data_IF_719403818931
#
_entry.id   IF_719403818931
#
_cell.length_a   1.000
_cell.length_b   1.000
_cell.length_c   1.000
_cell.angle_alpha   90.00
_cell.angle_beta   90.00
_cell.angle_gamma   90.00
#
_symmetry.space_group_name_H-M   'P 1'
#
loop_
_entity.id
_entity.type
_entity.pdbx_description
1 polymer ?
#
# COMPACT_ATOMS: atom_id res chain seq x y z
N UNK A 1 40.30 27.44 -65.78
CA UNK A 1 39.46 26.49 -65.54
C UNK A 1 38.52 26.53 -64.15
N UNK A 2 37.60 26.82 -63.73
CA UNK A 2 36.89 27.01 -62.68
C UNK A 2 36.55 26.07 -62.23
N UNK A 3 36.94 25.42 -61.41
CA UNK A 3 36.56 24.18 -60.66
C UNK A 3 35.67 23.92 -60.07
N UNK A 4 34.37 23.46 -60.25
CA UNK A 4 32.69 23.46 -59.66
C UNK A 4 32.54 23.27 -58.04
N UNK A 5 32.25 23.70 -57.66
CA UNK A 5 31.99 22.98 -56.01
C UNK A 5 31.43 21.96 -56.40
N UNK A 6 32.25 21.06 -55.22
CA UNK A 6 31.10 20.14 -54.79
C UNK A 6 30.61 19.70 -53.12
N UNK A 7 29.62 19.02 -53.51
CA UNK A 7 28.48 18.56 -52.20
C UNK A 7 29.21 17.17 -51.90
N UNK A 8 28.84 17.10 -50.32
CA UNK A 8 28.76 15.75 -49.35
C UNK A 8 27.08 15.49 -48.85
N UNK A 9 26.72 15.42 -48.90
CA UNK A 9 25.58 14.71 -48.00
C UNK A 9 26.10 13.64 -46.74
N UNK A 10 25.70 14.16 -45.45
CA UNK A 10 26.12 13.38 -44.52
C UNK A 10 24.28 12.91 -43.73
N UNK A 11 24.43 11.78 -43.06
CA UNK A 11 22.67 11.46 -42.66
C UNK A 11 23.31 12.16 -41.12
N UNK A 12 22.36 12.90 -40.59
CA UNK A 12 22.35 13.08 -39.17
C UNK A 12 21.42 12.21 -38.10
N UNK A 13 22.00 11.64 -37.21
CA UNK A 13 21.08 10.51 -36.63
C UNK A 13 19.65 11.37 -35.80
N UNK A 14 19.15 9.87 -35.88
CA UNK A 14 17.79 10.34 -35.34
C UNK A 14 18.03 10.74 -33.42
N UNK A 15 17.66 11.64 -32.93
CA UNK A 15 17.75 11.72 -30.95
C UNK A 15 16.92 10.51 -30.86
N UNK A 16 17.64 9.84 -29.66
CA UNK A 16 17.00 9.19 -28.70
C UNK A 16 16.20 9.32 -27.26
N UNK A 17 14.92 9.62 -27.75
CA UNK A 17 14.23 10.42 -26.07
C UNK A 17 12.81 9.38 -26.07
N UNK A 18 13.21 9.17 -24.20
CA UNK A 18 12.39 8.63 -23.47
C UNK A 18 11.49 9.04 -23.22
N UNK A 19 10.02 8.50 -23.16
CA UNK A 19 8.76 9.20 -22.28
C UNK A 19 8.37 8.38 -21.66
N UNK A 20 7.68 8.10 -20.87
CA UNK A 20 6.98 7.48 -19.28
C UNK A 20 5.76 7.15 -19.97
N UNK A 21 5.23 5.62 -19.94
CA UNK A 21 4.01 4.96 -20.44
C UNK A 21 3.23 4.88 -18.69
N UNK A 22 2.24 5.19 -18.37
CA UNK A 22 1.28 4.98 -17.36
C UNK A 22 0.45 4.13 -17.49
N UNK A 23 0.42 3.19 -18.89
CA UNK A 23 -0.26 1.98 -19.06
C UNK A 23 0.52 0.59 -18.85
N UNK A 24 1.53 0.36 -18.51
CA UNK A 24 2.82 -0.25 -18.70
C UNK A 24 3.21 -0.47 -17.11
N UNK A 25 3.46 -1.70 -16.98
CA UNK A 25 4.13 -2.08 -15.41
C UNK A 25 5.72 -1.12 -16.07
N UNK A 26 6.56 -0.86 -14.54
CA UNK A 26 7.65 -0.76 -14.76
C UNK A 26 8.48 -1.73 -15.25
N UNK A 27 8.94 -2.63 -15.25
CA UNK A 27 9.31 -4.55 -15.70
C UNK A 27 9.27 -4.27 -17.22
N UNK A 28 8.05 -3.59 -17.68
CA UNK A 28 7.90 -4.09 -18.43
C UNK A 28 8.46 -3.72 -20.34
N UNK A 29 8.98 -4.65 -21.03
CA UNK A 29 9.83 -4.47 -22.46
C UNK A 29 9.44 -2.82 -23.04
N UNK A 30 10.12 -1.90 -22.97
CA UNK A 30 10.00 -0.53 -23.17
C UNK A 30 9.48 -0.98 -25.15
N UNK A 31 8.75 0.13 -25.36
CA UNK A 31 8.08 0.56 -26.68
C UNK A 31 8.97 1.29 -27.72
N UNK A 32 9.92 1.12 -28.48
CA UNK A 32 10.51 2.06 -29.38
C UNK A 32 9.80 2.00 -31.01
N UNK A 33 9.88 3.62 -30.77
CA UNK A 33 9.23 3.78 -32.51
C UNK A 33 10.52 4.66 -32.44
N UNK A 34 10.76 4.47 -34.02
CA UNK A 34 11.71 4.75 -34.79
C UNK A 34 11.32 5.99 -35.29
N UNK A 35 12.59 7.11 -35.45
CA UNK A 35 12.95 8.12 -35.74
C UNK A 35 13.20 8.23 -37.24
N UNK A 36 12.94 9.17 -37.99
CA UNK A 36 13.86 9.50 -39.19
C UNK A 36 15.23 10.12 -38.97
N UNK A 37 16.28 9.73 -39.48
CA UNK A 37 17.15 10.79 -39.90
C UNK A 37 17.44 12.12 -40.71
N UNK A 38 18.10 12.87 -39.82
CA UNK A 38 18.07 14.22 -41.26
C UNK A 38 19.28 14.34 -41.78
N UNK A 39 19.56 14.55 -42.77
CA UNK A 39 20.70 15.44 -43.38
C UNK A 39 21.24 16.77 -43.48
N UNK A 40 22.58 16.89 -43.49
CA UNK A 40 23.72 18.20 -43.53
C UNK A 40 24.00 17.99 -44.78
N UNK A 41 24.25 18.69 -45.44
CA UNK A 41 25.39 19.30 -46.57
C UNK A 41 26.60 19.93 -46.61
N UNK A 42 27.30 19.65 -46.95
CA UNK A 42 28.69 20.48 -47.14
C UNK A 42 29.18 20.64 -48.35
N UNK A 43 29.93 22.01 -48.76
CA UNK A 43 30.06 22.18 -49.83
C UNK A 43 31.46 22.83 -49.80
N UNK A 44 32.31 22.40 -50.73
CA UNK A 44 33.63 22.26 -51.02
C UNK A 44 33.64 23.30 -52.09
N UNK A 45 34.34 24.57 -51.64
CA UNK A 45 34.42 24.99 -53.08
C UNK A 45 36.26 24.97 -53.18
N UNK A 46 36.37 25.55 -54.90
CA UNK A 46 37.79 25.35 -55.00
C UNK A 46 38.54 26.70 -55.99
N UNK A 47 39.51 27.72 -55.00
CA UNK A 47 40.32 28.30 -55.88
C UNK A 47 41.14 28.35 -56.74
N UNK A 48 41.54 28.85 -57.75
CA UNK A 48 42.65 28.45 -58.57
C UNK A 48 43.71 29.67 -58.30
N UNK A 49 45.22 29.47 -57.87
CA UNK A 49 45.83 30.51 -57.55
C UNK A 49 45.95 31.02 -59.40
N UNK A 50 46.21 32.01 -59.40
CA UNK A 50 45.95 32.54 -61.36
C UNK A 50 47.68 32.54 -61.88
N UNK A 51 48.88 32.60 -60.26
CA UNK A 51 49.72 32.53 -60.93
C UNK A 51 50.84 30.93 -60.93
N UNK A 52 50.43 30.25 -60.31
CA UNK A 52 51.20 29.10 -59.94
C UNK A 52 49.93 28.00 -59.92
N UNK A 53 48.98 28.08 -60.42
CA UNK A 53 47.99 27.07 -61.42
C UNK A 53 47.77 26.00 -59.96
N UNK A 54 48.03 26.45 -58.27
CA UNK A 54 47.89 25.68 -57.44
C UNK A 54 45.95 25.68 -57.06
N UNK A 55 45.56 24.65 -57.11
CA UNK A 55 44.19 24.78 -56.38
C UNK A 55 44.11 24.56 -54.71
N UNK A 56 43.69 25.21 -54.33
CA UNK A 56 43.18 25.71 -53.33
C UNK A 56 41.75 25.02 -52.25
N UNK A 57 41.75 24.02 -51.78
CA UNK A 57 39.86 23.46 -51.36
C UNK A 57 39.66 24.42 -50.04
N UNK A 58 38.52 24.95 -49.72
CA UNK A 58 38.08 25.59 -48.62
C UNK A 58 36.73 24.34 -48.21
N UNK A 59 36.91 23.72 -47.49
CA UNK A 59 35.52 23.04 -47.32
C UNK A 59 34.78 24.03 -46.24
N UNK A 60 33.17 23.98 -46.48
CA UNK A 60 32.20 24.83 -45.75
C UNK A 60 31.82 24.47 -44.81
N UNK A 61 30.81 25.64 -43.94
CA UNK A 61 30.25 24.79 -42.86
C UNK A 61 29.34 23.84 -42.86
N UNK A 62 28.77 22.56 -42.25
CA UNK A 62 27.91 21.82 -42.35
C UNK A 62 26.46 22.53 -42.68
N UNK A 63 25.79 22.73 -43.68
CA UNK A 63 24.45 23.29 -43.51
C UNK A 63 22.77 21.91 -43.47
N UNK A 64 22.31 22.15 -42.29
CA UNK A 64 21.48 21.23 -42.12
C UNK A 64 20.19 21.39 -43.40
N UNK A 65 20.10 20.35 -44.04
CA UNK A 65 18.91 20.56 -44.68
C UNK A 65 17.95 19.64 -45.01
N UNK A 66 17.81 18.82 -43.71
CA UNK A 66 16.67 18.48 -43.14
C UNK A 66 16.97 17.87 -41.99
N UNK A 67 15.69 17.80 -41.15
CA UNK A 67 15.67 17.70 -39.38
C UNK A 67 15.56 16.13 -39.30
N UNK A 68 16.41 15.52 -38.54
CA UNK A 68 15.67 14.59 -38.36
C UNK A 68 14.58 14.63 -36.73
N UNK A 69 13.98 13.28 -37.10
CA UNK A 69 12.63 13.33 -36.13
C UNK A 69 12.93 12.20 -35.00
N UNK A 70 12.78 12.83 -33.78
CA UNK A 70 13.14 11.71 -32.49
C UNK A 70 12.60 10.44 -32.55
N UNK A 71 13.65 9.16 -32.03
CA UNK A 71 13.33 8.15 -32.06
C UNK A 71 12.62 7.64 -30.61
N UNK A 72 11.19 7.60 -30.17
CA UNK A 72 10.64 7.66 -29.32
C UNK A 72 11.18 6.14 -28.39
N UNK A 73 11.07 6.19 -27.76
CA UNK A 73 11.00 4.89 -26.20
C UNK A 73 10.31 5.09 -25.02
N UNK A 74 9.35 4.76 -25.37
CA UNK A 74 7.97 4.61 -24.16
C UNK A 74 8.46 3.32 -23.14
N UNK A 75 9.11 3.94 -21.77
CA UNK A 75 9.19 3.22 -20.70
C UNK A 75 8.08 3.11 -19.59
N UNK A 76 7.62 1.68 -19.35
CA UNK A 76 6.25 1.20 -18.44
C UNK A 76 6.89 1.88 -17.04
N UNK A 77 6.06 2.58 -16.53
CA UNK A 77 6.03 3.59 -15.34
C UNK A 77 4.70 3.73 -15.46
N UNK A 78 4.02 2.68 -14.95
CA UNK A 78 2.54 2.80 -14.43
C UNK A 78 2.39 2.40 -12.56
N UNK A 79 1.95 3.37 -12.14
CA UNK A 79 1.78 3.72 -10.10
C UNK A 79 1.38 2.17 -10.21
N UNK A 80 2.34 2.09 -8.96
CA UNK A 80 2.06 0.48 -8.36
C UNK A 80 1.20 0.82 -6.99
N UNK A 81 -0.25 0.17 -6.68
CA UNK A 81 -0.68 0.17 -5.57
C UNK A 81 -0.77 -1.36 -4.85
N UNK A 82 -0.28 -1.15 -3.58
CA UNK A 82 -0.34 -2.43 -2.69
C UNK A 82 -1.36 -2.17 -1.38
N UNK A 83 -2.21 -2.62 -1.05
CA UNK A 83 -3.20 -2.99 -0.36
C UNK A 83 -2.76 -3.87 0.98
N UNK A 84 -2.56 -3.47 1.81
CA UNK A 84 -2.63 -4.28 2.95
C UNK A 84 -3.75 -4.24 3.88
N UNK A 85 -4.33 -5.53 4.33
CA UNK A 85 -5.78 -5.24 4.73
C UNK A 85 -5.50 -5.36 6.25
N UNK A 86 -5.68 -4.61 7.14
CA UNK A 86 -5.79 -4.74 8.77
C UNK A 86 -7.27 -5.25 9.63
N UNK A 87 -7.04 -6.50 9.93
CA UNK A 87 -8.08 -7.09 11.00
C UNK A 87 -8.93 -6.21 11.97
N UNK A 88 -9.95 -6.74 12.44
CA UNK A 88 -10.45 -5.85 13.21
C UNK A 88 -10.15 -6.44 14.70
N UNK A 89 -9.46 -5.61 15.84
CA UNK A 89 -9.54 -5.93 17.03
C UNK A 89 -10.84 -6.15 17.71
N UNK A 90 -10.86 -7.50 18.38
CA UNK A 90 -11.68 -8.38 18.50
C UNK A 90 -11.85 -7.80 20.73
N UNK A 91 -12.79 -7.22 20.81
CA UNK A 91 -13.15 -6.51 22.22
C UNK A 91 -14.14 -7.58 22.66
N UNK A 92 -14.37 -7.81 24.12
CA UNK A 92 -15.16 -8.88 24.74
C UNK A 92 -15.71 -7.71 25.90
N UNK A 93 -17.24 -7.95 25.95
CA UNK A 93 -18.40 -6.81 27.04
C UNK A 93 -18.92 -7.86 27.26
N UNK A 94 -19.29 -7.84 28.42
CA UNK A 94 -19.97 -7.97 29.59
C UNK A 94 -21.44 -7.86 29.35
N UNK A 95 -22.80 -8.84 28.96
CA UNK A 95 -23.80 -8.48 28.88
C UNK A 95 -24.62 -9.07 30.26
N UNK A 96 -25.15 -8.21 30.40
CA UNK A 96 -25.95 -8.04 31.75
C UNK A 96 -27.34 -8.55 31.85
N UNK A 97 -27.81 -8.80 30.73
CA UNK A 97 -29.30 -9.04 29.98
C UNK A 97 -29.07 -10.95 30.16
N UNK A 98 -28.08 -11.26 30.08
CA UNK A 98 -27.94 -12.75 29.83
C UNK A 98 -27.29 -13.53 30.78
N UNK A 99 -27.69 -14.73 30.99
CA UNK A 99 -26.56 -15.50 31.93
C UNK A 99 -25.92 -15.63 31.31
N UNK A 100 -24.78 -16.15 32.22
CA UNK A 100 -23.55 -16.84 32.16
C UNK A 100 -23.44 -18.01 31.71
N UNK A 101 -22.93 -18.27 30.60
CA UNK A 101 -22.89 -19.91 29.81
C UNK A 101 -24.11 -19.75 28.83
N UNK A 102 -25.12 -18.94 28.59
CA UNK A 102 -25.37 -18.68 27.49
C UNK A 102 -24.26 -18.58 25.88
N UNK A 103 -24.80 -18.29 25.11
CA UNK A 103 -23.83 -18.41 24.09
C UNK A 103 -23.72 -17.14 23.58
N UNK A 104 -22.38 -16.83 23.31
CA UNK A 104 -21.31 -15.25 23.17
C UNK A 104 -22.12 -14.91 22.09
N UNK A 105 -22.79 -13.10 22.00
CA UNK A 105 -23.24 -12.53 20.74
C UNK A 105 -21.91 -12.24 19.85
N UNK A 106 -21.52 -12.50 18.89
CA UNK A 106 -20.43 -11.87 18.25
C UNK A 106 -21.08 -11.30 16.99
N UNK A 107 -20.40 -9.62 16.87
CA UNK A 107 -20.83 -8.87 15.81
C UNK A 107 -19.30 -8.17 15.11
N UNK A 108 -19.47 -9.02 13.47
CA UNK A 108 -17.85 -8.38 13.07
C UNK A 108 -17.71 -6.99 13.24
N UNK A 109 -16.72 -6.79 13.24
CA UNK A 109 -16.28 -5.29 13.19
C UNK A 109 -15.82 -5.18 11.38
N UNK A 110 -15.68 -4.03 10.69
CA UNK A 110 -15.17 -4.13 9.01
C UNK A 110 -13.81 -4.25 9.43
N UNK A 111 -13.09 -4.75 8.23
CA UNK A 111 -11.74 -4.64 7.62
C UNK A 111 -11.31 -2.93 7.56
N UNK A 112 -10.43 -2.82 8.08
CA UNK A 112 -9.34 -1.67 7.62
C UNK A 112 -8.38 -2.22 6.29
N UNK A 113 -8.01 -0.88 6.02
CA UNK A 113 -6.43 -1.23 5.33
C UNK A 113 -5.71 0.24 5.11
N UNK A 114 -4.38 -0.61 4.85
CA UNK A 114 -3.20 0.47 4.15
C UNK A 114 -2.77 0.64 3.06
N UNK A 115 -3.28 1.68 2.40
CA UNK A 115 -2.66 1.56 0.76
C UNK A 115 -1.74 2.87 0.48
N UNK A 116 -0.78 2.32 0.04
CA UNK A 116 0.72 2.24 -0.28
C UNK A 116 1.10 2.49 -2.46
N UNK A 117 1.12 3.96 -2.32
CA UNK A 117 1.26 4.28 -3.77
C UNK A 117 2.80 4.60 -4.24
N UNK A 118 3.19 3.40 -5.15
CA UNK A 118 4.96 3.79 -5.91
C UNK A 118 4.64 4.88 -7.10
N UNK A 119 4.77 6.20 -7.03
CA UNK A 119 4.99 6.77 -8.74
C UNK A 119 6.43 6.18 -9.35
N UNK A 120 6.41 6.95 -10.38
CA UNK A 120 7.94 6.23 -11.12
C UNK A 120 7.83 7.40 -11.69
N UNK A 121 8.67 8.30 -12.36
CA UNK A 121 9.50 9.42 -13.35
C UNK A 121 10.39 8.40 -13.90
N UNK A 122 10.29 8.99 -15.21
CA UNK A 122 11.53 8.53 -16.30
C UNK A 122 12.06 10.24 -16.74
N UNK A 123 13.50 9.43 -16.74
CA UNK A 123 14.49 10.15 -17.39
C UNK A 123 14.12 10.44 -18.99
N UNK A 124 13.74 11.94 -19.67
CA UNK A 124 13.75 12.23 -21.31
C UNK A 124 15.25 11.30 -22.17
N UNK A 125 15.97 11.63 -21.14
CA UNK A 125 17.81 11.09 -21.59
C UNK A 125 18.02 10.36 -21.67
N UNK A 126 17.89 9.63 -21.35
CA UNK A 126 18.73 8.04 -20.48
C UNK A 126 17.10 7.15 -20.18
N UNK A 127 16.49 7.44 -20.14
CA UNK A 127 15.43 6.67 -19.20
C UNK A 127 15.35 6.09 -18.25
N UNK A 128 16.09 6.46 -17.45
CA UNK A 128 16.75 6.07 -16.05
C UNK A 128 14.72 6.28 -15.07
N UNK A 129 14.55 4.94 -14.43
CA UNK A 129 13.30 5.25 -13.57
C UNK A 129 13.88 5.69 -12.10
N UNK A 130 13.28 6.85 -11.57
CA UNK A 130 12.92 7.30 -10.35
C UNK A 130 12.16 6.67 -9.53
N UNK A 131 12.00 6.04 -8.53
CA UNK A 131 11.27 5.36 -8.07
C UNK A 131 10.57 6.50 -6.98
N UNK A 132 9.47 6.86 -6.12
CA UNK A 132 9.03 7.48 -5.40
C UNK A 132 7.82 6.79 -4.60
N UNK A 133 8.43 6.38 -3.41
CA UNK A 133 7.07 5.75 -2.11
C UNK A 133 6.66 6.60 -1.68
N UNK A 134 5.40 6.50 -1.97
CA UNK A 134 3.96 7.28 -1.11
C UNK A 134 3.96 7.21 0.21
N UNK A 135 3.10 8.39 0.86
CA UNK A 135 2.70 8.21 2.05
C UNK A 135 1.65 6.96 2.87
N UNK A 136 1.81 6.02 2.97
CA UNK A 136 0.75 4.95 3.43
C UNK A 136 -0.45 5.84 4.03
N UNK A 137 -1.45 5.45 3.12
CA UNK A 137 -2.88 6.00 3.47
C UNK A 137 -3.76 5.06 4.26
N UNK A 138 -4.45 4.92 5.59
CA UNK A 138 -4.35 3.95 6.67
C UNK A 138 -6.44 4.47 6.74
N UNK A 139 -6.75 3.20 6.61
CA UNK A 139 -8.30 3.05 6.91
C UNK A 139 -8.32 2.11 8.16
N UNK A 140 -8.81 2.90 9.03
CA UNK A 140 -8.60 1.81 10.21
C UNK A 140 -9.98 1.16 10.15
N UNK A 141 -9.43 -0.20 10.95
CA UNK A 141 -10.17 -1.07 11.04
C UNK A 141 -11.16 -1.09 12.30
N UNK A 142 -12.64 -1.52 11.75
CA UNK A 142 -13.67 -1.22 13.20
C UNK A 142 -13.14 -1.96 14.54
N UNK A 143 -14.22 -2.36 15.29
CA UNK A 143 -14.13 -3.59 16.40
C UNK A 143 -14.68 -4.49 16.20
N UNK A 144 -14.25 -6.06 16.49
CA UNK A 144 -15.43 -7.21 16.52
C UNK A 144 -15.93 -7.18 18.19
N UNK A 145 -17.12 -7.23 18.24
CA UNK A 145 -17.40 -7.12 19.49
C UNK A 145 -18.22 -8.30 19.86
N UNK A 146 -17.98 -8.76 21.36
CA UNK A 146 -18.14 -10.20 22.10
C UNK A 146 -19.04 -9.94 22.80
N UNK A 147 -20.13 -10.10 22.76
CA UNK A 147 -21.12 -9.89 23.88
C UNK A 147 -21.09 -11.55 24.96
N UNK A 148 -20.51 -11.44 26.04
CA UNK A 148 -20.55 -12.72 27.40
C UNK A 148 -21.97 -12.56 27.97
N UNK A 149 -22.85 -13.33 28.44
CA UNK A 149 -23.12 -13.22 29.51
C UNK A 149 -23.03 -13.23 30.74
N UNK A 150 -23.56 -12.21 31.49
CA UNK A 150 -22.72 -12.26 32.63
C UNK A 150 -23.66 -11.59 33.62
N UNK A 151 -25.21 -11.86 33.29
CA UNK A 151 -26.29 -11.45 34.10
C UNK A 151 -25.87 -12.11 36.06
N UNK A 152 -26.31 -11.02 37.07
CA UNK A 152 -25.88 -11.19 38.24
C UNK A 152 -27.01 -12.12 38.44
N UNK A 153 -26.42 -13.53 39.17
CA UNK A 153 -27.27 -14.66 39.94
C UNK A 153 -27.49 -14.44 41.23
N UNK A 154 -28.51 -14.78 41.56
CA UNK A 154 -28.62 -14.78 43.20
C UNK A 154 -29.31 -15.91 43.70
N UNK A 155 -28.70 -17.06 44.16
CA UNK A 155 -29.24 -18.02 44.64
C UNK A 155 -29.71 -18.35 45.96
N UNK A 156 -30.59 -19.02 46.51
CA UNK A 156 -31.05 -19.16 48.11
C UNK A 156 -30.56 -20.39 48.25
N UNK A 157 -30.08 -21.06 49.30
CA UNK A 157 -30.28 -22.06 49.72
C UNK A 157 -30.33 -22.34 51.40
N UNK A 158 -29.97 -23.30 52.20
CA UNK A 158 -29.66 -23.33 53.45
C UNK A 158 -28.11 -24.44 53.49
N UNK A 159 -27.41 -23.54 54.55
CA UNK A 159 -26.40 -23.85 55.05
C UNK A 159 -26.13 -25.23 55.88
N UNK A 160 -25.30 -26.52 56.44
CA UNK A 160 -25.09 -27.65 57.23
C UNK A 160 -25.80 -27.05 58.59
N UNK A 161 -26.45 -25.76 58.76
CA UNK A 161 -26.89 -25.58 60.08
C UNK A 161 -28.27 -25.10 59.65
N UNK A 162 -28.75 -25.53 58.60
CA UNK A 162 -30.68 -25.31 58.07
C UNK A 162 -31.14 -23.77 57.56
N UNK A 163 -29.93 -22.77 58.28
CA UNK A 163 -29.71 -21.78 58.06
C UNK A 163 -30.14 -20.76 56.50
N UNK A 164 -30.96 -19.77 56.07
CA UNK A 164 -31.06 -19.50 55.00
C UNK A 164 -29.55 -18.27 54.44
N UNK A 165 -29.72 -19.06 53.56
CA UNK A 165 -27.99 -18.39 52.60
C UNK A 165 -28.65 -17.81 51.61
N UNK A 166 -27.94 -16.69 51.33
CA UNK A 166 -28.20 -15.59 49.79
C UNK A 166 -26.65 -15.80 49.39
N UNK A 167 -26.42 -16.46 48.04
CA UNK A 167 -25.14 -16.07 47.63
C UNK A 167 -25.78 -14.91 46.25
N UNK A 168 -25.12 -14.21 46.45
CA UNK A 168 -24.98 -13.08 44.83
C UNK A 168 -24.40 -13.69 44.30
N UNK A 169 -24.21 -14.19 42.83
CA UNK A 169 -22.98 -14.23 42.12
C UNK A 169 -22.71 -12.95 41.45
N UNK A 170 -21.74 -12.54 40.74
CA UNK A 170 -21.43 -11.27 40.05
C UNK A 170 -20.06 -11.75 39.20
N UNK A 171 -20.13 -11.54 37.33
CA UNK A 171 -19.28 -12.09 37.21
C UNK A 171 -18.41 -10.72 36.10
N UNK A 172 -17.12 -10.93 35.93
CA UNK A 172 -16.63 -10.10 35.61
C UNK A 172 -15.69 -10.21 34.42
N UNK A 173 -16.01 -9.75 33.33
CA UNK A 173 -14.87 -10.31 31.82
C UNK A 173 -14.31 -9.55 31.26
N UNK A 174 -12.79 -10.13 30.73
CA UNK A 174 -11.78 -9.75 30.57
C UNK A 174 -11.74 -9.16 29.38
N UNK A 175 -11.95 -7.99 28.95
CA UNK A 175 -12.22 -7.53 27.76
C UNK A 175 -11.31 -7.78 26.42
N UNK A 176 -10.14 -8.18 26.52
CA UNK A 176 -8.73 -8.53 25.84
C UNK A 176 -9.35 -9.93 25.45
N UNK A 177 -9.78 -10.91 26.35
CA UNK A 177 -9.55 -12.91 26.71
C UNK A 177 -11.15 -13.34 26.30
N UNK A 178 -12.15 -12.48 26.68
CA UNK A 178 -13.19 -13.04 27.37
C UNK A 178 -13.31 -14.03 28.30
N UNK A 179 -11.86 -13.58 29.28
CA UNK A 179 -12.12 -14.81 30.19
C UNK A 179 -13.34 -14.42 31.08
N UNK A 180 -13.78 -15.02 32.02
CA UNK A 180 -14.80 -14.47 32.88
C UNK A 180 -14.15 -15.24 34.47
N UNK A 181 -15.06 -13.71 35.66
CA UNK A 181 -14.14 -14.54 36.62
C UNK A 181 -15.57 -14.46 37.82
N UNK A 182 -16.03 -14.78 38.57
CA UNK A 182 -17.09 -14.94 39.15
C UNK A 182 -16.71 -14.59 40.84
N UNK A 183 -17.48 -13.46 41.18
CA UNK A 183 -17.56 -13.50 42.64
C UNK A 183 -18.63 -13.48 43.53
N UNK A 184 -18.63 -14.51 44.64
CA UNK A 184 -19.69 -14.69 45.33
C UNK A 184 -19.73 -14.32 46.68
N UNK A 185 -21.09 -13.24 46.84
CA UNK A 185 -20.90 -12.58 48.12
C UNK A 185 -22.00 -13.36 48.93
N UNK A 186 -21.78 -14.00 49.68
CA UNK A 186 -22.55 -15.14 50.75
C UNK A 186 -23.16 -14.03 51.56
N UNK A 187 -24.33 -13.95 52.20
CA UNK A 187 -25.69 -13.48 53.50
C UNK A 187 -25.88 -14.52 54.05
N UNK A 188 -25.78 -14.32 55.62
CA UNK A 188 -26.86 -15.34 56.39
C UNK A 188 -27.77 -14.90 56.61
N UNK A 189 -28.98 -15.11 56.65
CA UNK A 189 -29.93 -14.70 57.97
C UNK A 189 -29.55 -14.54 59.06
N UNK A 190 -29.62 -13.75 60.09
CA UNK A 190 -29.73 -13.27 61.28
C UNK A 190 -28.18 -13.04 62.03
N UNK A 191 -27.27 -14.15 61.73
CA UNK A 191 -26.24 -13.96 62.51
C UNK A 191 -24.75 -14.08 62.01
N UNK A 192 -23.98 -14.40 60.97
CA UNK A 192 -22.54 -14.14 60.44
C UNK A 192 -22.71 -13.05 59.12
N UNK A 193 -21.79 -12.52 59.21
CA UNK A 193 -20.73 -11.47 58.57
C UNK A 193 -20.80 -12.25 57.28
N UNK A 194 -20.95 -10.90 55.91
CA UNK A 194 -20.77 -11.63 54.65
C UNK A 194 -19.70 -12.22 54.27
N UNK A 195 -18.80 -13.00 53.71
CA UNK A 195 -17.86 -13.55 53.44
C UNK A 195 -18.11 -13.23 51.38
N UNK A 196 -16.47 -13.20 51.39
CA UNK A 196 -16.84 -12.99 49.50
C UNK A 196 -15.69 -14.01 48.97
N UNK A 197 -15.82 -14.79 47.96
CA UNK A 197 -15.12 -15.74 47.41
C UNK A 197 -15.15 -15.49 45.90
N UNK A 198 -14.19 -15.10 45.62
CA UNK A 198 -13.71 -14.77 43.73
C UNK A 198 -13.28 -15.94 42.94
N UNK A 199 -14.25 -17.00 42.48
CA UNK A 199 -13.15 -17.92 41.43
C UNK A 199 -13.87 -17.79 39.96
N UNK A 200 -12.08 -18.32 39.47
CA UNK A 200 -12.01 -18.01 38.10
C UNK A 200 -13.76 -18.97 37.44
N UNK A 201 -14.44 -18.82 36.38
CA UNK A 201 -15.18 -19.43 35.83
C UNK A 201 -14.50 -19.80 34.48
N UNK A 202 -14.94 -21.23 33.88
CA UNK A 202 -14.48 -21.59 32.87
C UNK A 202 -15.34 -20.80 31.84
N UNK A 203 -14.16 -20.66 30.38
CA UNK A 203 -14.64 -19.58 29.33
C UNK A 203 -15.66 -20.88 28.84
N UNK A 204 -16.94 -20.73 28.05
CA UNK A 204 -17.67 -21.35 27.38
C UNK A 204 -16.86 -22.11 26.12
N UNK A 205 -17.09 -23.08 25.93
CA UNK A 205 -16.21 -23.72 24.70
C UNK A 205 -17.08 -22.97 23.51
N UNK A 206 -16.38 -22.40 22.82
CA UNK A 206 -16.87 -22.22 20.95
C UNK A 206 -16.44 -23.23 20.20
N UNK A 207 -17.62 -24.09 19.99
CA UNK A 207 -17.54 -24.85 19.06
C UNK A 207 -17.33 -23.89 17.76
N UNK A 208 -16.38 -24.52 16.60
CA UNK A 208 -15.98 -23.63 15.06
C UNK A 208 -17.04 -24.18 14.57
#
# INVERSE_FOLDING_TARGET
>A
TTTEPTTETRPVPSPVVYEKDDSRDKDSEPVRKAGTPGEETITTTYTVDPKTGKIRSVVGQPVRTKEPTNTVVKVGAKDKVVETPIEPEVEYVKDVEKDFGTPDQRTEGEKGKTVTTTTYDVDPKDGHITEHLGTPVVTPAGKTIVKVGAKTKVERNKDDQSRDVIDTITYEVDPKTGKVISTIIRTYGTTKEPTTETRPVPSPVVYE
#
